data_IF_081089540859
#
_entry.id   IF_081089540859
#
_cell.length_a   1.000
_cell.length_b   1.000
_cell.length_c   1.000
_cell.angle_alpha   90.00
_cell.angle_beta   90.00
_cell.angle_gamma   90.00
#
_symmetry.space_group_name_H-M   'P 1'
#
loop_
_entity.id
_entity.type
_entity.pdbx_description
1 polymer ?
#
# COMPACT_ATOMS: atom_id res chain seq x y z
N UNK A 1 -27.29 -7.99 0.07
CA UNK A 1 -27.72 -8.30 -1.90
C UNK A 1 -28.65 -8.72 -1.96
N UNK A 2 -29.82 -8.64 -3.31
CA UNK A 2 -30.32 -9.69 -3.16
C UNK A 2 -30.28 -11.31 -3.54
N UNK A 3 -31.00 -12.16 -3.61
CA UNK A 3 -30.40 -13.43 -4.46
C UNK A 3 -30.13 -13.21 -6.05
N UNK A 4 -29.18 -13.60 -6.01
CA UNK A 4 -28.63 -13.39 -7.64
C UNK A 4 -28.07 -12.49 -7.62
N UNK A 5 -27.89 -10.98 -7.16
CA UNK A 5 -27.37 -10.08 -7.46
C UNK A 5 -25.72 -10.47 -7.69
N UNK A 6 -25.36 -9.89 -8.39
CA UNK A 6 -23.47 -9.02 -8.21
C UNK A 6 -22.83 -8.73 -7.62
N UNK A 7 -21.89 -8.61 -7.38
CA UNK A 7 -20.78 -8.20 -7.09
C UNK A 7 -19.88 -8.04 -7.64
N UNK A 8 -18.67 -6.83 -7.65
CA UNK A 8 -17.48 -7.16 -8.40
C UNK A 8 -16.74 -5.90 -7.28
N UNK A 9 -15.54 -6.40 -6.71
CA UNK A 9 -14.47 -5.94 -5.99
C UNK A 9 -13.34 -5.86 -6.58
N UNK A 10 -12.39 -4.85 -6.47
CA UNK A 10 -11.07 -4.63 -6.49
C UNK A 10 -10.46 -4.47 -5.59
N UNK A 11 -9.01 -5.14 -5.14
CA UNK A 11 -8.33 -4.08 -4.43
C UNK A 11 -6.94 -5.01 -4.36
N UNK A 12 -5.97 -3.82 -3.79
CA UNK A 12 -4.32 -4.42 -3.79
C UNK A 12 -4.54 -6.18 -2.90
N UNK A 13 -3.84 -6.77 -3.58
CA UNK A 13 -2.97 -7.53 -2.79
C UNK A 13 -1.71 -8.13 -3.20
N UNK A 14 -0.97 -9.68 -2.94
CA UNK A 14 0.18 -10.00 -3.17
C UNK A 14 -0.29 -11.48 -3.34
N UNK A 15 1.18 -11.64 -4.54
CA UNK A 15 1.33 -12.79 -4.74
C UNK A 15 1.71 -13.93 -3.84
N UNK A 16 0.44 -14.72 -4.08
CA UNK A 16 0.74 -16.15 -2.93
C UNK A 16 2.13 -16.42 -2.76
N UNK A 17 3.24 -16.28 -1.67
CA UNK A 17 4.36 -16.28 -1.31
C UNK A 17 4.26 -17.30 0.19
N UNK A 18 5.46 -18.15 0.35
CA UNK A 18 5.31 -18.51 1.78
C UNK A 18 5.57 -17.93 2.81
N UNK A 19 5.96 -16.59 2.56
CA UNK A 19 6.68 -16.10 3.80
C UNK A 19 5.40 -14.66 3.56
N UNK A 20 4.17 -14.70 4.73
CA UNK A 20 3.70 -13.15 4.40
C UNK A 20 3.90 -12.19 5.10
N UNK A 21 5.21 -12.13 5.02
CA UNK A 21 6.00 -10.50 5.42
C UNK A 21 6.49 -10.19 4.09
N UNK A 22 6.69 -11.12 2.90
CA UNK A 22 7.17 -10.30 1.53
C UNK A 22 6.18 -9.87 1.08
N UNK A 23 6.38 -8.91 0.43
CA UNK A 23 5.64 -7.62 -0.35
C UNK A 23 6.20 -7.67 -1.46
N UNK A 24 5.47 -8.17 -2.74
CA UNK A 24 5.65 -7.55 -3.81
C UNK A 24 6.42 -6.03 -3.99
N UNK A 25 7.19 -5.80 -4.86
CA UNK A 25 7.82 -4.26 -5.02
C UNK A 25 7.06 -3.06 -4.05
N UNK A 26 7.77 -2.11 -4.13
CA UNK A 26 7.15 -0.65 -3.33
C UNK A 26 5.92 -0.96 -1.96
N UNK A 27 6.61 -1.28 -1.03
CA UNK A 27 5.65 -1.54 0.17
C UNK A 27 5.71 0.09 0.57
N UNK A 28 4.92 0.90 0.24
CA UNK A 28 5.39 2.35 0.69
C UNK A 28 4.77 2.40 1.86
N UNK A 29 4.34 0.99 2.63
CA UNK A 29 4.22 1.52 4.10
C UNK A 29 5.63 1.12 4.55
N UNK A 30 7.10 0.26 3.99
CA UNK A 30 8.05 0.49 4.29
C UNK A 30 9.00 1.69 4.06
N UNK A 31 8.79 2.38 3.15
CA UNK A 31 9.24 3.55 2.89
C UNK A 31 8.65 4.80 3.73
N UNK A 32 7.55 4.54 4.50
CA UNK A 32 6.54 5.37 5.20
C UNK A 32 7.71 5.23 6.66
N UNK A 33 7.78 3.49 6.91
CA UNK A 33 8.22 3.36 8.04
C UNK A 33 9.31 4.18 8.12
N UNK A 34 10.43 3.80 7.05
CA UNK A 34 11.64 4.61 7.20
C UNK A 34 11.63 6.29 7.46
N UNK A 35 10.34 6.61 6.86
CA UNK A 35 10.67 8.12 6.63
C UNK A 35 10.39 8.69 8.26
N UNK A 36 9.29 8.08 8.47
CA UNK A 36 9.17 8.19 10.62
C UNK A 36 9.86 7.57 11.73
N UNK A 37 10.55 7.21 11.14
CA UNK A 37 12.11 6.14 11.69
C UNK A 37 13.16 7.77 12.01
N UNK A 38 13.31 8.30 10.52
CA UNK A 38 14.21 9.63 10.33
C UNK A 38 13.89 10.92 11.00
N UNK A 39 12.34 11.07 11.08
CA UNK A 39 12.14 11.84 12.35
C UNK A 39 12.22 12.04 13.56
N UNK A 40 12.50 10.24 14.16
CA UNK A 40 12.73 10.23 15.44
C UNK A 40 14.17 10.43 15.37
N UNK A 41 14.98 10.37 14.98
CA UNK A 41 16.35 10.53 14.80
C UNK A 41 16.67 11.63 15.12
N UNK A 42 15.76 12.56 14.26
CA UNK A 42 15.37 14.48 14.21
C UNK A 42 15.24 14.81 15.66
N UNK A 43 14.32 13.70 16.38
CA UNK A 43 13.64 14.23 17.72
C UNK A 43 12.16 14.92 17.46
N UNK A 44 11.64 14.62 16.07
CA UNK A 44 10.41 15.73 15.82
C UNK A 44 8.74 14.98 16.03
N UNK A 45 9.57 13.24 16.11
CA UNK A 45 8.30 12.43 16.55
C UNK A 45 9.17 11.36 17.98
N UNK A 46 8.61 10.91 18.60
CA UNK A 46 8.78 10.23 19.79
C UNK A 46 9.03 8.72 19.30
N UNK A 47 9.92 7.83 19.40
CA UNK A 47 9.85 6.47 19.19
C UNK A 47 8.81 5.59 19.43
N UNK A 48 8.14 5.58 20.92
CA UNK A 48 6.86 5.46 21.07
C UNK A 48 5.61 5.63 20.73
N UNK A 49 5.64 6.81 19.98
CA UNK A 49 4.42 7.48 18.96
C UNK A 49 4.78 6.40 17.76
N UNK A 50 5.27 6.24 17.60
CA UNK A 50 6.05 5.13 15.94
C UNK A 50 5.30 3.93 16.54
N UNK A 51 6.04 3.42 17.52
CA UNK A 51 5.22 1.85 17.57
C UNK A 51 4.20 1.81 18.29
N UNK A 52 3.03 3.05 18.53
CA UNK A 52 2.15 2.72 18.75
C UNK A 52 1.06 2.68 17.44
N UNK A 53 1.70 3.13 16.22
CA UNK A 53 1.14 3.32 14.98
C UNK A 53 1.07 2.07 14.25
N UNK A 54 -0.48 1.42 14.43
CA UNK A 54 -0.33 0.73 13.11
C UNK A 54 -1.51 1.23 11.55
N UNK A 55 -0.83 0.84 10.77
CA UNK A 55 -1.24 0.89 10.07
C UNK A 55 -2.51 0.03 9.77
N UNK A 56 -4.24 0.55 9.31
CA UNK A 56 -4.95 0.22 9.18
C UNK A 56 -4.95 -0.21 7.45
N UNK A 57 -3.84 -1.08 6.76
CA UNK A 57 -4.31 -1.86 5.33
C UNK A 57 -3.68 -3.26 5.64
N UNK A 58 -4.13 -3.81 4.70
CA UNK A 58 -4.21 -5.20 5.21
C UNK A 58 -3.70 -5.71 3.04
N UNK A 59 -3.10 -6.29 2.59
CA UNK A 59 -2.97 -6.65 1.17
C UNK A 59 -3.16 -8.38 1.22
N UNK A 60 -4.25 -8.81 1.17
CA UNK A 60 -4.54 -10.50 0.93
C UNK A 60 -3.56 -10.93 -0.30
N UNK A 61 -3.56 -11.90 -0.15
CA UNK A 61 -3.51 -13.26 -0.72
C UNK A 61 -4.40 -13.75 -1.47
N UNK A 62 -4.36 -14.03 -3.44
CA UNK A 62 -5.46 -15.11 -3.32
C UNK A 62 -6.08 -15.79 -3.01
N UNK A 63 -5.57 -16.82 -2.33
CA UNK A 63 -5.81 -17.88 -1.25
C UNK A 63 -6.17 -17.07 0.07
N UNK A 64 -6.35 -16.22 0.34
CA UNK A 64 -6.83 -15.88 2.16
C UNK A 64 -7.90 -15.29 1.36
N UNK A 65 -8.14 -14.84 0.20
CA UNK A 65 -9.48 -14.59 -0.21
C UNK A 65 -10.40 -15.44 -0.27
N UNK A 66 -10.14 -16.64 -1.34
CA UNK A 66 -11.16 -17.64 -1.01
C UNK A 66 -11.43 -18.43 -0.24
N UNK A 67 -10.17 -18.03 0.87
CA UNK A 67 -10.37 -19.36 2.26
C UNK A 67 -11.84 -18.42 2.93
N UNK A 68 -11.56 -16.89 3.08
CA UNK A 68 -12.34 -16.22 3.77
C UNK A 68 -13.46 -16.06 2.95
N UNK A 69 -14.01 -16.11 1.92
CA UNK A 69 -15.41 -15.99 1.49
C UNK A 69 -15.87 -17.66 1.54
N UNK A 70 -14.97 -18.70 1.45
CA UNK A 70 -15.92 -19.75 1.17
C UNK A 70 -15.62 -19.92 3.01
N UNK A 71 -15.38 -19.80 4.07
CA UNK A 71 -15.73 -19.42 5.17
C UNK A 71 -17.21 -18.75 5.71
N UNK A 72 -17.05 -17.59 5.08
CA UNK A 72 -18.11 -17.01 4.84
C UNK A 72 -19.74 -17.56 4.45
N UNK A 73 -19.27 -17.96 3.11
CA UNK A 73 -20.79 -19.07 2.70
C UNK A 73 -21.38 -18.20 1.71
N UNK A 74 -21.80 -16.98 2.01
CA UNK A 74 -22.98 -16.28 1.41
C UNK A 74 -22.64 -16.12 -0.30
N UNK A 75 -21.66 -16.08 -0.41
CA UNK A 75 -21.28 -15.70 -1.99
C UNK A 75 -20.58 -17.28 -2.68
N UNK A 76 -20.57 -17.08 -3.98
CA UNK A 76 -20.31 -17.82 -4.95
C UNK A 76 -19.40 -16.90 -5.71
N UNK A 77 -17.71 -17.53 -5.53
CA UNK A 77 -17.21 -16.87 -6.31
C UNK A 77 -17.55 -17.52 -7.77
N UNK A 78 -17.44 -16.30 -8.55
CA UNK A 78 -17.66 -16.06 -10.40
C UNK A 78 -16.27 -16.37 -10.71
N UNK A 79 -15.87 -15.17 -10.82
CA UNK A 79 -14.24 -15.08 -11.02
C UNK A 79 -13.29 -14.64 -10.18
N UNK A 80 -11.94 -14.99 -10.32
CA UNK A 80 -11.12 -14.21 -8.98
C UNK A 80 -9.99 -14.20 -10.04
N UNK A 81 -9.83 -12.53 -10.55
CA UNK A 81 -7.92 -12.49 -11.53
C UNK A 81 -7.39 -11.88 -10.65
N UNK A 82 -5.97 -12.29 -10.85
CA UNK A 82 -4.83 -11.78 -9.89
C UNK A 82 -4.00 -10.54 -11.17
N UNK A 83 -4.08 -9.47 -10.92
CA UNK A 83 -3.13 -8.32 -11.86
C UNK A 83 -2.21 -7.69 -11.75
N UNK A 84 -1.07 -7.72 -12.10
CA UNK A 84 0.40 -6.86 -12.09
C UNK A 84 0.44 -6.19 -13.06
N UNK A 85 0.65 -4.39 -12.32
CA UNK A 85 0.49 -3.61 -12.79
C UNK A 85 1.99 -2.81 -11.97
N UNK A 86 2.55 -2.22 -13.47
CA UNK A 86 3.92 -1.02 -13.09
C UNK A 86 3.35 0.01 -12.59
N UNK A 87 3.86 0.88 -11.06
CA UNK A 87 3.54 1.96 -10.71
C UNK A 87 4.49 2.77 -12.09
N UNK A 88 5.76 2.28 -12.04
CA UNK A 88 6.94 3.01 -12.45
C UNK A 88 7.01 3.10 -13.46
N UNK A 89 7.02 4.35 -14.05
CA UNK A 89 7.75 5.40 -14.88
C UNK A 89 9.31 5.87 -14.20
N UNK A 90 10.09 4.42 -14.18
CA UNK A 90 11.32 4.83 -13.41
C UNK A 90 12.56 5.41 -15.05
N UNK A 91 12.30 6.59 -15.15
CA UNK A 91 13.48 7.37 -16.11
C UNK A 91 14.40 7.45 -15.41
N UNK A 92 15.77 7.45 -16.00
CA UNK A 92 17.18 7.02 -15.85
C UNK A 92 17.81 8.63 -15.64
N UNK A 93 16.97 9.85 -15.77
CA UNK A 93 17.34 10.99 -15.31
C UNK A 93 17.05 11.10 -14.03
N UNK A 94 18.37 12.14 -13.04
CA UNK A 94 17.89 12.12 -11.92
C UNK A 94 16.58 12.94 -11.60
N UNK A 95 16.80 14.26 -12.43
CA UNK A 95 16.21 15.14 -12.45
C UNK A 95 14.01 14.88 -12.39
N UNK A 96 14.31 13.50 -13.79
CA UNK A 96 12.80 12.93 -13.69
C UNK A 96 12.77 12.09 -12.64
N UNK A 97 14.10 11.39 -11.62
CA UNK A 97 13.47 10.30 -10.14
C UNK A 97 13.10 11.41 -9.21
N UNK A 98 13.34 12.65 -9.28
CA UNK A 98 13.01 13.01 -7.83
C UNK A 98 11.72 13.60 -8.17
N UNK A 99 11.13 14.31 -9.36
CA UNK A 99 9.89 14.23 -9.78
C UNK A 99 8.91 12.89 -9.66
N UNK A 100 9.00 11.83 -10.02
CA UNK A 100 8.68 10.83 -9.88
C UNK A 100 8.53 10.23 -7.98
N UNK A 101 9.62 10.24 -7.51
CA UNK A 101 9.49 10.29 -6.20
C UNK A 101 8.57 11.13 -5.14
N UNK A 102 8.32 12.24 -6.27
CA UNK A 102 7.37 13.58 -5.30
C UNK A 102 5.36 13.26 -5.63
N UNK A 103 5.84 12.79 -7.04
CA UNK A 103 4.07 12.30 -7.48
C UNK A 103 3.63 11.02 -6.68
N UNK A 104 4.52 9.79 -6.28
CA UNK A 104 4.42 8.17 -5.30
C UNK A 104 4.26 9.45 -4.44
N UNK A 105 4.86 9.74 -3.62
CA UNK A 105 4.54 10.66 -2.50
C UNK A 105 2.93 11.21 -2.38
N UNK A 106 2.83 11.90 -3.50
CA UNK A 106 1.23 12.97 -3.29
C UNK A 106 0.75 11.69 -3.40
N UNK A 107 0.61 10.58 -3.74
CA UNK A 107 -0.26 10.08 -3.72
C UNK A 107 -0.28 8.59 -2.67
N UNK A 108 0.42 8.78 -2.12
CA UNK A 108 0.36 7.99 -0.64
C UNK A 108 -0.22 8.62 -0.16
N UNK A 109 0.46 10.16 0.05
CA UNK A 109 0.09 11.10 0.90
C UNK A 109 -1.56 11.08 1.15
N UNK A 110 -1.92 11.37 -0.27
CA UNK A 110 -3.68 11.31 -0.46
C UNK A 110 -4.71 10.32 0.16
N UNK A 111 -3.66 9.10 0.58
CA UNK A 111 -4.13 7.92 1.03
C UNK A 111 -4.18 7.75 2.79
N UNK A 112 -3.13 8.14 2.71
CA UNK A 112 -2.94 8.19 4.48
C UNK A 112 -2.74 9.28 5.12
N UNK A 113 -2.91 10.56 4.46
CA UNK A 113 -2.35 11.70 5.47
C UNK A 113 -3.71 12.17 6.54
N UNK A 114 -4.66 11.93 6.20
CA UNK A 114 -5.88 11.79 7.55
C UNK A 114 -5.83 11.04 8.93
N UNK A 115 -4.85 10.00 8.40
CA UNK A 115 -5.03 8.98 9.84
C UNK A 115 -3.67 9.13 10.25
N UNK A 116 -2.23 9.65 9.55
CA UNK A 116 -1.03 10.34 9.98
C UNK A 116 -1.29 11.53 10.70
N UNK A 117 -2.04 12.37 10.09
CA UNK A 117 -2.65 13.45 10.92
C UNK A 117 -2.95 13.40 12.37
N UNK A 118 -4.22 12.42 12.34
CA UNK A 118 -4.95 12.24 13.82
C UNK A 118 -3.58 11.67 14.44
N UNK A 119 -3.33 11.06 14.42
CA UNK A 119 -2.13 10.08 14.94
C UNK A 119 -0.66 10.77 15.02
N UNK A 120 -0.05 11.91 14.33
CA UNK A 120 1.21 12.26 14.63
C UNK A 120 1.06 13.85 14.92
N UNK A 121 -0.07 14.41 13.97
CA UNK A 121 -0.31 15.77 14.24
C UNK A 121 0.06 16.52 13.12
N UNK A 122 -0.77 17.55 12.32
CA UNK A 122 -0.51 18.60 11.06
C UNK A 122 1.43 18.81 11.24
N UNK A 123 1.42 19.42 11.53
CA UNK A 123 3.13 19.97 11.75
C UNK A 123 3.88 18.77 11.78
N UNK A 124 4.02 17.55 11.65
CA UNK A 124 4.54 16.70 11.16
C UNK A 124 5.04 16.35 9.58
N UNK A 125 3.60 16.59 9.06
CA UNK A 125 3.46 15.96 7.89
C UNK A 125 3.88 16.29 6.85
N UNK A 126 4.19 17.50 6.54
CA UNK A 126 4.89 18.13 5.57
C UNK A 126 6.22 17.45 5.56
N UNK A 127 7.14 17.70 6.60
CA UNK A 127 8.46 16.87 6.78
C UNK A 127 8.31 15.26 6.86
N UNK A 128 7.12 14.39 6.85
CA UNK A 128 7.51 13.24 6.68
C UNK A 128 7.42 13.10 5.38
N UNK A 129 6.33 13.72 4.24
CA UNK A 129 5.95 13.12 3.16
C UNK A 129 7.20 13.99 2.31
N UNK A 130 8.05 14.54 2.81
CA UNK A 130 9.49 15.63 2.31
C UNK A 130 10.51 14.02 2.25
N UNK A 131 10.46 13.92 3.17
CA UNK A 131 11.47 12.42 3.76
C UNK A 131 10.79 11.44 2.85
N UNK A 132 9.57 10.99 2.54
CA UNK A 132 8.89 10.20 1.85
C UNK A 132 9.45 9.76 0.72
N UNK A 133 9.13 11.40 0.42
CA UNK A 133 9.72 11.17 -1.69
C UNK A 133 11.00 11.07 -1.90
N UNK A 134 11.76 11.76 -0.82
CA UNK A 134 13.45 11.43 -1.06
C UNK A 134 13.22 9.83 -1.05
N UNK A 135 13.43 8.93 -0.02
CA UNK A 135 13.07 7.80 0.41
C UNK A 135 12.78 6.97 -0.74
N UNK A 136 11.45 7.23 -1.97
CA UNK A 136 11.08 7.03 -2.66
C UNK A 136 12.07 7.26 -4.01
N UNK A 137 12.73 8.38 -4.70
CA UNK A 137 13.37 8.62 -5.07
C UNK A 137 14.54 7.89 -5.35
N UNK A 138 15.25 7.59 -4.05
CA UNK A 138 16.20 6.78 -4.14
C UNK A 138 16.41 5.25 -4.47
N UNK A 139 15.23 4.52 -4.16
CA UNK A 139 14.75 2.97 -3.79
C UNK A 139 15.22 2.73 -5.15
N UNK A 140 16.24 1.86 -5.24
CA UNK A 140 16.69 1.20 -6.05
C UNK A 140 15.42 0.42 -6.96
N UNK A 141 15.00 -0.29 -6.30
CA UNK A 141 13.54 -1.26 -6.80
C UNK A 141 13.06 -0.95 -7.09
N UNK A 142 12.77 0.42 -7.75
CA UNK A 142 11.69 1.32 -8.15
C UNK A 142 11.85 0.98 -9.87
N UNK A 143 12.58 0.35 -10.22
CA UNK A 143 12.82 0.17 -11.53
C UNK A 143 11.66 -0.67 -12.44
N UNK A 144 11.17 -1.82 -11.46
CA UNK A 144 10.03 -2.14 -11.90
C UNK A 144 8.96 -2.21 -10.46
N UNK A 145 7.88 -1.60 -10.56
CA UNK A 145 7.59 -0.96 -9.40
C UNK A 145 5.94 -2.17 -9.92
N UNK A 146 6.07 -3.30 -9.46
CA UNK A 146 4.69 -4.44 -9.52
C UNK A 146 3.72 -4.05 -8.18
N UNK A 147 2.36 -3.73 -8.71
CA UNK A 147 1.84 -3.82 -7.72
C UNK A 147 0.20 -4.62 -8.11
N UNK A 148 -0.11 -5.61 -7.16
CA UNK A 148 -0.93 -6.39 -7.49
C UNK A 148 -1.96 -6.10 -6.81
N UNK A 149 -3.33 -6.48 -8.36
CA UNK A 149 -4.62 -6.17 -7.92
C UNK A 149 -5.35 -7.47 -8.06
N UNK A 150 -6.24 -7.82 -7.23
CA UNK A 150 -6.84 -8.58 -7.22
C UNK A 150 -8.70 -8.09 -7.46
N UNK A 151 -8.77 -8.67 -8.44
CA UNK A 151 -10.78 -8.57 -9.45
C UNK A 151 -11.31 -9.70 -8.92
N UNK A 152 -12.25 -9.24 -8.15
CA UNK A 152 -13.15 -10.48 -8.09
C UNK A 152 -14.71 -10.00 -8.01
N UNK A 153 -15.09 -11.60 -8.98
CA UNK A 153 -16.77 -11.25 -9.13
C UNK A 153 -17.53 -12.57 -8.36
N UNK A 154 -18.43 -12.06 -7.64
CA UNK A 154 -19.53 -12.81 -6.64
C UNK A 154 -20.81 -12.48 -7.37
N UNK A 155 -21.54 -13.95 -6.74
CA UNK A 155 -22.49 -13.60 -7.04
C UNK A 155 -23.59 -14.14 -5.87
N UNK A 156 -24.16 -13.68 -5.22
CA UNK A 156 -25.36 -14.19 -4.00
C UNK A 156 -25.55 -14.90 -4.30
N UNK A 157 -25.85 -16.47 -3.17
CA UNK A 157 -26.77 -17.68 -3.20
C UNK A 157 -28.18 -16.51 -2.45
#
# INVERSE_FOLDING_TARGET
>A
MISNGRMVLTFIGRNNMDNPLHRDCCHFWTLLSKSLRDLVIEGLVSASKVDSFYMPFYDPSEKEVKEIIGKEGSFEIKDLETHEYDIGHCNQDEAKRSKSGQNEANYIRAVCEPLLVAHFGDATIYTLFNKFAYHVSQHADCRNKTTVSLVLSLTRK
#
